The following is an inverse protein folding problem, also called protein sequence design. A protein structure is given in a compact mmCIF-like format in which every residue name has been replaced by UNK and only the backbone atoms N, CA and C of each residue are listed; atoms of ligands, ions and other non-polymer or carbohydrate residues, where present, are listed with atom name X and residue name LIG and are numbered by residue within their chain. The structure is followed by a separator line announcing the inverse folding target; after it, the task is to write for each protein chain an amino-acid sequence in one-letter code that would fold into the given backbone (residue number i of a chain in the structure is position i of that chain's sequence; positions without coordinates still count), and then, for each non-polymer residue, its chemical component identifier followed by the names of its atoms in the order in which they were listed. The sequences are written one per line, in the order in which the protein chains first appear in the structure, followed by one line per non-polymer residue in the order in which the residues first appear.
data_IF_357824411396
#
_entry.id   IF_357824411396
#
_cell.length_a   1.000
_cell.length_b   1.000
_cell.length_c   1.000
_cell.angle_alpha   90.00
_cell.angle_beta   90.00
_cell.angle_gamma   90.00
#
_symmetry.space_group_name_H-M   'P 1'
#
loop_
_entity.id
_entity.type
_entity.pdbx_description
1 polymer ?
#
# COMPACT_ATOMS: atom_id res chain seq x y z
N UNK A 1 -50.11 46.85 -37.95
CA UNK A 1 -49.34 47.13 -37.03
C UNK A 1 -49.72 46.76 -35.83
N UNK A 2 -50.18 45.92 -35.16
CA UNK A 2 -50.45 45.34 -33.94
C UNK A 2 -48.94 45.00 -32.99
N UNK A 3 -48.69 45.31 -32.38
CA UNK A 3 -47.94 45.74 -31.31
C UNK A 3 -48.56 44.73 -30.29
N UNK A 4 -47.41 43.50 -30.46
CA UNK A 4 -47.00 42.59 -29.26
C UNK A 4 -46.80 42.92 -28.13
N UNK A 5 -46.95 43.03 -27.15
CA UNK A 5 -46.26 43.02 -25.50
C UNK A 5 -45.49 41.96 -25.72
N UNK A 6 -44.06 41.86 -24.72
CA UNK A 6 -43.28 40.99 -24.23
C UNK A 6 -44.22 40.20 -23.17
N UNK A 7 -44.51 38.79 -22.89
CA UNK A 7 -44.28 37.83 -21.70
C UNK A 7 -43.18 38.36 -20.59
N UNK A 8 -44.16 38.74 -19.35
CA UNK A 8 -43.04 39.00 -18.33
C UNK A 8 -42.49 37.11 -17.66
N UNK A 9 -41.16 37.07 -18.27
CA UNK A 9 -40.05 35.97 -17.85
C UNK A 9 -40.18 36.38 -16.25
N UNK A 10 -40.91 35.31 -15.75
CA UNK A 10 -41.06 35.20 -13.98
C UNK A 10 -39.67 33.84 -14.00
N UNK A 11 -39.22 34.17 -12.76
CA UNK A 11 -38.23 33.17 -12.52
C UNK A 11 -38.90 31.71 -12.61
N UNK A 12 -38.85 30.75 -13.17
CA UNK A 12 -38.79 29.37 -13.53
C UNK A 12 -38.99 28.91 -11.90
N UNK A 13 -39.99 28.10 -11.49
CA UNK A 13 -40.04 27.51 -10.40
C UNK A 13 -38.74 26.14 -10.18
N UNK A 14 -37.68 26.77 -9.00
CA UNK A 14 -36.87 25.78 -9.30
C UNK A 14 -37.37 24.64 -8.63
N UNK A 15 -37.02 23.06 -9.07
CA UNK A 15 -37.66 22.04 -8.57
C UNK A 15 -36.43 21.87 -7.27
N UNK A 16 -37.28 21.69 -6.19
CA UNK A 16 -36.57 21.75 -4.86
C UNK A 16 -36.59 20.52 -4.55
N UNK A 17 -35.43 19.45 -4.13
CA UNK A 17 -35.49 18.59 -3.56
C UNK A 17 -34.99 18.25 -2.32
N UNK A 18 -35.68 17.46 -1.48
CA UNK A 18 -34.67 16.69 -0.26
C UNK A 18 -32.88 16.02 -0.60
N UNK A 19 -32.22 16.33 0.38
CA UNK A 19 -30.56 16.82 0.42
C UNK A 19 -30.59 14.78 -0.36
N UNK A 20 -30.91 13.84 0.55
CA UNK A 20 -30.72 12.49 -0.12
C UNK A 20 -31.25 12.58 -1.44
N UNK A 21 -32.42 13.10 -1.94
CA UNK A 21 -32.60 12.58 -3.43
C UNK A 21 -31.67 13.78 -4.39
N UNK A 22 -31.44 14.79 -3.98
CA UNK A 22 -30.67 15.32 -4.56
C UNK A 22 -28.97 14.86 -5.02
N UNK A 23 -28.47 14.41 -3.52
CA UNK A 23 -27.39 14.18 -4.12
C UNK A 23 -27.67 12.77 -4.98
N UNK A 24 -28.45 11.83 -4.73
CA UNK A 24 -28.27 10.52 -5.73
C UNK A 24 -28.91 11.39 -7.47
N UNK A 25 -29.98 12.01 -7.47
CA UNK A 25 -30.17 12.68 -8.69
C UNK A 25 -29.06 13.34 -9.64
N UNK A 26 -28.24 14.34 -8.73
CA UNK A 26 -27.06 15.15 -9.45
C UNK A 26 -26.16 15.57 -8.00
N UNK A 27 -25.15 14.15 -8.53
CA UNK A 27 -24.08 14.17 -7.56
C UNK A 27 -23.07 15.60 -7.48
N UNK A 28 -22.59 15.31 -8.45
CA UNK A 28 -21.37 16.83 -8.73
C UNK A 28 -21.86 17.96 -8.40
N UNK A 29 -23.46 18.62 -8.78
CA UNK A 29 -24.11 20.18 -7.86
C UNK A 29 -24.07 20.32 -6.31
N UNK A 30 -24.53 18.96 -6.13
CA UNK A 30 -24.59 18.56 -4.71
C UNK A 30 -23.56 18.85 -3.90
N UNK A 31 -21.98 17.88 -4.21
CA UNK A 31 -20.79 17.85 -3.44
C UNK A 31 -20.40 19.59 -4.05
N UNK A 32 -20.82 20.33 -4.94
CA UNK A 32 -19.91 21.67 -5.31
C UNK A 32 -20.92 22.61 -4.39
N UNK A 33 -22.27 22.53 -3.95
CA UNK A 33 -22.65 23.23 -3.42
C UNK A 33 -22.16 22.95 -1.75
N UNK A 34 -22.12 22.16 -1.08
CA UNK A 34 -21.63 21.73 0.21
C UNK A 34 -20.00 22.21 0.54
N UNK A 35 -19.43 21.98 -0.65
CA UNK A 35 -17.96 22.50 -0.81
C UNK A 35 -17.62 24.19 -1.02
N UNK A 36 -18.99 24.91 -1.85
CA UNK A 36 -18.76 26.29 -1.65
C UNK A 36 -20.02 26.85 -0.88
N UNK A 37 -20.79 26.97 0.13
CA UNK A 37 -21.84 27.35 0.75
C UNK A 37 -22.09 28.85 0.48
N UNK A 38 -22.82 29.12 0.25
CA UNK A 38 -23.40 30.76 -0.04
C UNK A 38 -23.55 31.30 0.79
N UNK A 39 -23.26 31.19 2.26
CA UNK A 39 -23.13 31.86 3.57
C UNK A 39 -22.01 32.09 3.75
N UNK A 40 -21.12 32.90 4.14
CA UNK A 40 -19.67 33.41 4.69
C UNK A 40 -19.88 32.23 6.16
N UNK A 41 -20.35 32.29 6.97
CA UNK A 41 -20.84 31.28 8.23
C UNK A 41 -20.40 30.19 8.03
N UNK A 42 -20.29 29.70 7.05
CA UNK A 42 -20.41 28.15 7.10
C UNK A 42 -19.21 27.46 6.11
N UNK A 43 -18.27 26.64 7.10
CA UNK A 43 -17.02 26.16 6.51
C UNK A 43 -17.28 25.00 5.95
N UNK A 44 -16.76 24.84 4.32
CA UNK A 44 -17.00 24.12 3.18
C UNK A 44 -16.83 22.88 3.85
N UNK A 45 -18.11 21.55 3.88
CA UNK A 45 -17.74 20.60 4.54
C UNK A 45 -18.27 19.55 3.03
N UNK A 46 -17.76 17.99 3.46
CA UNK A 46 -18.15 17.08 2.41
C UNK A 46 -19.18 16.79 2.77
N UNK A 47 -19.84 15.54 1.72
CA UNK A 47 -21.57 15.04 1.98
C UNK A 47 -21.20 14.40 2.94
N UNK A 48 -20.25 13.45 3.63
CA UNK A 48 -20.03 13.21 5.07
C UNK A 48 -20.29 14.03 6.34
N UNK A 49 -19.54 15.25 6.15
CA UNK A 49 -19.53 16.25 6.88
C UNK A 49 -18.00 16.61 7.27
N UNK A 50 -17.30 15.64 7.02
CA UNK A 50 -15.96 15.95 6.77
C UNK A 50 -14.93 17.44 6.07
N UNK A 51 -13.87 17.98 6.62
CA UNK A 51 -13.26 19.05 5.91
C UNK A 51 -12.20 18.41 4.87
N UNK A 52 -12.32 19.14 4.03
CA UNK A 52 -11.55 18.59 2.68
C UNK A 52 -10.17 18.27 2.36
N UNK A 53 -9.80 18.20 3.90
CA UNK A 53 -8.27 18.20 4.08
C UNK A 53 -7.83 17.22 5.08
N UNK A 54 -9.26 16.35 5.49
CA UNK A 54 -9.38 16.10 7.25
C UNK A 54 -9.80 14.57 6.70
N UNK A 55 -8.26 13.48 6.60
CA UNK A 55 -8.49 12.18 6.48
C UNK A 55 -9.89 11.28 7.73
N UNK A 56 -10.19 10.02 7.41
CA UNK A 56 -10.50 9.42 8.08
C UNK A 56 -9.75 8.86 9.53
N UNK A 57 -10.66 8.42 10.49
CA UNK A 57 -9.77 7.88 11.80
C UNK A 57 -9.62 6.71 11.28
N UNK A 58 -8.17 6.31 11.70
CA UNK A 58 -7.36 5.24 11.46
C UNK A 58 -7.62 4.03 12.81
N UNK A 59 -7.57 2.96 12.60
CA UNK A 59 -7.93 1.93 13.84
C UNK A 59 -7.17 0.53 13.08
N UNK A 60 -5.71 0.43 14.08
CA UNK A 60 -5.04 -0.70 13.40
C UNK A 60 -4.92 -1.97 14.53
N UNK A 61 -5.23 -2.74 14.37
CA UNK A 61 -4.76 -4.13 15.37
C UNK A 61 -4.19 -4.82 14.41
N UNK A 62 -3.04 -4.79 15.09
CA UNK A 62 -1.46 -6.13 14.62
C UNK A 62 -2.56 -7.65 15.74
N UNK A 63 -1.79 -8.80 14.96
CA UNK A 63 -1.83 -10.09 15.24
C UNK A 63 -3.07 -10.48 15.28
N UNK A 64 -4.47 -10.14 14.16
CA UNK A 64 -5.97 -10.29 14.47
C UNK A 64 -6.08 -11.90 13.88
N UNK A 65 -5.08 -12.63 13.31
CA UNK A 65 -5.06 -14.03 13.14
C UNK A 65 -4.03 -14.79 13.64
N UNK A 66 -4.81 -16.18 14.03
CA UNK A 66 -3.70 -16.60 14.89
C UNK A 66 -2.86 -17.69 14.06
N UNK A 67 -3.57 -17.98 12.94
CA UNK A 67 -2.33 -19.10 12.14
C UNK A 67 -1.51 -18.51 11.19
N UNK A 68 -1.69 -16.86 10.67
CA UNK A 68 -0.85 -16.28 9.99
C UNK A 68 0.40 -16.16 10.71
N UNK A 69 1.69 -16.13 9.70
CA UNK A 69 2.87 -15.40 10.74
C UNK A 69 3.10 -14.30 10.93
N UNK A 70 1.96 -13.44 10.20
CA UNK A 70 1.54 -11.72 10.59
C UNK A 70 0.26 -11.81 10.32
N UNK A 71 0.09 -10.77 10.84
CA UNK A 71 -1.45 -10.17 10.35
C UNK A 71 -2.12 -8.88 11.29
N UNK A 72 -3.06 -8.26 10.22
CA UNK A 72 -3.44 -6.84 10.75
C UNK A 72 -4.84 -6.89 10.42
N UNK A 73 -5.59 -5.99 10.96
CA UNK A 73 -7.19 -5.58 10.77
C UNK A 73 -6.61 -4.13 10.55
N UNK A 74 -6.81 -3.40 9.69
CA UNK A 74 -7.34 -2.08 9.58
C UNK A 74 -8.52 -1.69 9.21
N UNK A 75 -9.03 -0.51 10.05
CA UNK A 75 -10.04 0.03 9.46
C UNK A 75 -9.98 1.43 9.52
N UNK A 76 -10.53 2.50 8.42
CA UNK A 76 -10.61 3.85 8.09
C UNK A 76 -12.09 3.69 7.39
N UNK A 77 -12.75 4.46 8.37
CA UNK A 77 -13.83 4.88 8.46
C UNK A 77 -14.38 3.13 8.84
N UNK A 78 -15.21 3.45 7.67
CA UNK A 78 -16.08 2.41 6.81
C UNK A 78 -15.68 0.96 6.18
N UNK A 79 -14.25 1.85 5.58
CA UNK A 79 -13.48 0.62 5.02
C UNK A 79 -12.79 -0.18 6.35
N UNK A 80 -12.60 -1.77 5.66
CA UNK A 80 -12.07 -2.41 6.62
C UNK A 80 -11.37 -3.66 6.01
N UNK A 81 -9.91 -3.75 6.19
CA UNK A 81 -9.36 -4.51 5.53
C UNK A 81 -8.68 -5.62 6.51
N UNK A 82 -8.38 -6.78 6.45
CA UNK A 82 -7.71 -7.60 6.57
C UNK A 82 -6.84 -7.84 6.02
N UNK A 83 -4.86 -8.25 6.65
CA UNK A 83 -3.99 -8.33 5.87
C UNK A 83 -3.49 -9.76 6.75
N UNK A 84 -2.67 -10.52 6.00
CA UNK A 84 -2.30 -11.79 7.09
C UNK A 84 -1.35 -12.13 5.87
N UNK A 85 0.14 -12.44 6.27
CA UNK A 85 1.61 -13.00 5.88
C UNK A 85 1.59 -14.14 6.28
N UNK A 86 1.58 -15.09 5.27
CA UNK A 86 2.06 -16.35 5.05
C UNK A 86 3.68 -16.23 4.67
N UNK A 87 4.82 -16.84 4.84
CA UNK A 87 5.63 -17.22 4.74
C UNK A 87 5.90 -18.83 4.25
N UNK A 88 6.74 -19.28 3.05
CA UNK A 88 6.95 -20.43 2.63
C UNK A 88 8.21 -20.14 2.20
N UNK A 89 9.09 -21.39 2.12
CA UNK A 89 10.14 -21.73 1.65
C UNK A 89 10.32 -22.12 0.20
N UNK A 90 11.15 -21.27 -0.81
CA UNK A 90 11.43 -21.49 -2.28
C UNK A 90 12.99 -22.25 -2.16
N UNK A 91 13.25 -23.34 -2.77
CA UNK A 91 14.41 -23.79 -2.70
C UNK A 91 15.14 -23.16 -3.83
N UNK A 92 16.61 -23.09 -4.06
CA UNK A 92 17.46 -22.66 -5.20
C UNK A 92 16.98 -23.12 -5.87
N UNK A 93 16.52 -24.81 -5.79
CA UNK A 93 16.54 -25.51 -7.49
C UNK A 93 15.28 -24.72 -7.86
N UNK A 94 14.37 -24.66 -7.14
CA UNK A 94 12.56 -24.10 -8.21
C UNK A 94 13.08 -22.84 -8.67
N UNK A 95 13.88 -21.89 -8.28
CA UNK A 95 14.25 -20.25 -8.71
C UNK A 95 14.87 -20.04 -10.04
N UNK A 96 13.94 -20.06 -11.18
CA UNK A 96 14.75 -19.70 -12.76
C UNK A 96 15.83 -18.84 -12.55
N UNK A 97 16.56 -18.72 -13.51
CA UNK A 97 17.89 -17.97 -12.99
C UNK A 97 18.64 -17.73 -11.91
N UNK A 98 18.18 -18.65 -11.27
CA UNK A 98 19.47 -18.76 -9.54
C UNK A 98 20.64 -17.93 -9.93
N UNK A 99 21.17 -16.76 -9.24
CA UNK A 99 22.64 -16.35 -9.49
C UNK A 99 22.97 -16.46 -7.63
N UNK A 100 24.10 -17.68 -7.86
CA UNK A 100 25.11 -18.07 -6.74
C UNK A 100 25.37 -16.88 -5.63
N UNK A 101 24.95 -16.64 -4.72
CA UNK A 101 25.72 -15.85 -3.85
C UNK A 101 26.84 -16.18 -3.01
N UNK A 102 27.94 -15.83 -3.70
CA UNK A 102 29.13 -15.55 -3.47
C UNK A 102 29.92 -15.22 -2.24
N UNK A 103 29.26 -14.05 -1.67
CA UNK A 103 29.11 -13.46 -0.11
C UNK A 103 29.66 -14.04 0.52
N UNK A 104 30.23 -13.78 1.83
CA UNK A 104 30.31 -14.12 3.02
C UNK A 104 29.18 -13.78 4.04
N UNK A 105 28.81 -14.71 5.16
CA UNK A 105 27.44 -13.90 5.97
C UNK A 105 27.75 -13.24 6.37
N UNK A 106 29.01 -12.34 6.27
CA UNK A 106 29.90 -11.32 7.07
C UNK A 106 29.74 -9.90 6.14
N UNK A 107 29.26 -9.99 5.10
CA UNK A 107 29.47 -9.44 3.85
C UNK A 107 28.14 -7.97 3.43
N UNK A 108 28.26 -6.83 4.49
CA UNK A 108 27.92 -5.49 5.12
C UNK A 108 28.41 -4.67 4.36
N UNK A 109 28.68 -5.30 2.89
CA UNK A 109 28.84 -3.57 1.83
C UNK A 109 27.71 -3.13 1.22
N UNK A 110 27.23 -1.74 0.95
CA UNK A 110 25.97 -1.68 0.19
C UNK A 110 25.65 -2.01 -0.86
N UNK A 111 26.53 -2.56 -1.61
CA UNK A 111 26.39 -3.48 -2.27
C UNK A 111 25.83 -4.76 -2.76
N UNK A 112 25.77 -5.40 -1.35
CA UNK A 112 24.76 -6.91 -0.87
C UNK A 112 23.18 -6.47 -0.71
N UNK A 113 23.15 -4.58 -0.06
CA UNK A 113 21.81 -4.53 0.29
C UNK A 113 20.88 -4.28 -1.22
N UNK A 114 21.68 -3.60 -2.27
CA UNK A 114 21.03 -3.59 -3.81
C UNK A 114 21.10 -5.09 -4.41
N UNK A 115 21.78 -5.97 -3.98
CA UNK A 115 21.86 -7.20 -4.35
C UNK A 115 20.38 -7.54 -3.58
N UNK A 116 19.96 -7.67 -2.95
CA UNK A 116 19.32 -8.12 -1.76
C UNK A 116 18.06 -7.73 -2.49
N UNK A 117 17.77 -6.23 -2.25
CA UNK A 117 16.44 -5.09 -3.10
C UNK A 117 16.21 -6.05 -4.67
N UNK A 118 17.38 -6.75 -5.82
CA UNK A 118 16.92 -6.88 -6.88
C UNK A 118 16.61 -8.40 -6.62
N UNK A 119 17.48 -9.58 -6.05
CA UNK A 119 17.06 -10.80 -5.37
C UNK A 119 15.16 -10.76 -4.97
N UNK A 120 14.94 -9.56 -4.49
CA UNK A 120 13.46 -9.41 -3.91
C UNK A 120 12.45 -9.46 -5.20
N UNK A 121 12.94 -9.08 -6.00
CA UNK A 121 12.55 -8.78 -7.17
C UNK A 121 12.79 -9.39 -8.73
N UNK A 122 13.91 -10.18 -8.60
CA UNK A 122 13.72 -11.09 -9.82
C UNK A 122 13.58 -12.52 -9.30
N UNK A 123 13.37 -12.94 -7.88
CA UNK A 123 12.63 -13.83 -7.69
C UNK A 123 11.11 -13.82 -7.12
N UNK A 124 10.74 -12.86 -7.52
CA UNK A 124 8.89 -12.71 -6.56
C UNK A 124 8.70 -12.99 -5.28
N UNK A 125 10.06 -12.72 -3.93
CA UNK A 125 9.44 -12.68 -3.31
C UNK A 125 8.72 -12.40 -2.09
N UNK A 126 7.81 -11.13 -3.06
CA UNK A 126 7.42 -10.80 -2.09
C UNK A 126 5.65 -10.46 -3.07
N UNK A 127 4.32 -11.57 -2.63
CA UNK A 127 3.18 -11.88 -3.63
C UNK A 127 2.08 -11.39 -2.74
N UNK A 128 1.51 -10.15 -3.19
CA UNK A 128 0.32 -9.53 -2.46
C UNK A 128 -0.64 -9.65 -3.55
N UNK A 129 -1.21 -10.48 -2.79
CA UNK A 129 -3.34 -11.14 -3.32
C UNK A 129 -4.13 -9.90 -2.78
N UNK A 130 -5.26 -9.27 -3.51
CA UNK A 130 -6.12 -8.62 -3.21
C UNK A 130 -7.44 -9.43 -3.40
N UNK A 131 -7.92 -9.60 -2.64
CA UNK A 131 -9.84 -9.96 -2.46
C UNK A 131 -10.63 -8.98 -2.39
N UNK A 132 -11.35 -8.67 -2.96
CA UNK A 132 -12.73 -7.59 -3.22
C UNK A 132 -13.41 -8.72 -3.39
N UNK A 133 -13.99 -10.04 -4.12
CA UNK A 133 -15.14 -10.74 -3.91
C UNK A 133 -15.53 -11.01 -2.89
N UNK A 134 -15.52 -10.60 -1.90
CA UNK A 134 -16.10 -10.99 -0.40
C UNK A 134 -17.31 -10.50 -0.11
N UNK A 135 -17.86 -9.76 -1.11
CA UNK A 135 -19.30 -8.86 -0.81
C UNK A 135 -19.61 -7.90 -0.19
N UNK A 136 -18.24 -6.93 -0.19
CA UNK A 136 -17.54 -5.96 0.65
C UNK A 136 -18.46 -4.60 0.22
N UNK A 137 -18.83 -4.84 -1.02
CA UNK A 137 -19.57 -3.83 -1.75
C UNK A 137 -20.90 -4.35 -2.65
N UNK A 138 -21.64 -3.69 -2.64
CA UNK A 138 -23.17 -4.42 -4.10
C UNK A 138 -22.63 -4.71 -5.08
N UNK A 139 -21.43 -4.25 -5.61
CA UNK A 139 -20.75 -4.25 -6.60
C UNK A 139 -19.82 -5.46 -7.36
N UNK A 140 -19.45 -5.97 -5.75
CA UNK A 140 -17.96 -6.92 -5.60
C UNK A 140 -18.99 -8.22 -5.03
N UNK A 141 -19.59 -8.67 -6.29
CA UNK A 141 -20.53 -9.99 -5.99
C UNK A 141 -19.49 -11.22 -5.69
N UNK A 142 -19.72 -12.40 -4.54
CA UNK A 142 -18.76 -13.06 -4.35
C UNK A 142 -18.61 -13.98 -5.62
N UNK A 143 -17.67 -14.89 -5.48
CA UNK A 143 -16.97 -15.67 -6.83
C UNK A 143 -17.06 -15.42 -7.72
N UNK A 144 -16.87 -13.62 -8.36
CA UNK A 144 -16.60 -13.59 -9.24
C UNK A 144 -15.17 -13.49 -9.66
N UNK A 145 -14.80 -13.55 -11.25
CA UNK A 145 -13.01 -13.00 -11.65
C UNK A 145 -12.64 -11.73 -10.92
N UNK A 146 -11.41 -11.78 -10.88
CA UNK A 146 -10.85 -10.14 -10.11
C UNK A 146 -10.95 -8.94 -10.52
N UNK A 147 -11.59 -8.26 -9.93
CA UNK A 147 -11.72 -7.21 -11.06
C UNK A 147 -10.74 -6.17 -11.50
N UNK A 148 -10.69 -5.50 -12.42
CA UNK A 148 -9.77 -4.31 -12.56
C UNK A 148 -9.28 -3.69 -11.52
N UNK A 149 -10.25 -3.28 -10.81
CA UNK A 149 -9.58 -2.67 -9.24
C UNK A 149 -8.48 -3.49 -8.47
N UNK A 150 -9.14 -4.96 -7.74
CA UNK A 150 -8.29 -5.78 -7.40
C UNK A 150 -6.99 -6.13 -8.56
N UNK A 151 -6.72 -5.75 -9.42
CA UNK A 151 -5.57 -5.91 -10.31
C UNK A 151 -4.88 -4.81 -10.05
N UNK A 152 -5.18 -3.65 -10.03
CA UNK A 152 -4.70 -2.31 -10.29
C UNK A 152 -4.09 -2.41 -8.86
N UNK A 153 -4.78 -2.13 -7.69
CA UNK A 153 -4.17 -2.20 -6.50
C UNK A 153 -3.31 -3.04 -6.36
N UNK A 154 -3.54 -4.22 -6.16
CA UNK A 154 -2.31 -5.57 -6.15
C UNK A 154 -1.02 -5.02 -6.66
N UNK A 155 -1.07 -4.67 -8.41
CA UNK A 155 -0.04 -4.54 -8.75
C UNK A 155 0.69 -2.93 -8.36
N UNK A 156 -0.18 -2.27 -7.61
CA UNK A 156 0.54 -0.60 -7.10
C UNK A 156 1.04 -1.03 -6.02
N UNK A 157 0.75 -2.32 -5.06
CA UNK A 157 1.21 -2.69 -3.73
C UNK A 157 2.44 -3.24 -4.05
N UNK A 158 2.27 -4.31 -5.04
CA UNK A 158 3.68 -4.76 -5.22
C UNK A 158 4.57 -3.72 -5.68
N UNK A 159 4.76 -2.81 -6.66
CA UNK A 159 5.16 -1.81 -7.02
C UNK A 159 5.87 -1.39 -5.91
N UNK A 160 4.89 -0.42 -4.93
CA UNK A 160 5.33 0.25 -3.76
C UNK A 160 6.42 -0.91 -2.58
N UNK A 161 5.56 -2.04 -2.55
CA UNK A 161 6.94 -2.97 -1.82
C UNK A 161 8.48 -3.20 -2.07
N UNK A 162 8.48 -3.09 -3.79
CA UNK A 162 9.82 -3.11 -4.32
C UNK A 162 10.01 -2.18 -4.20
N UNK A 163 9.56 -0.87 -5.01
CA UNK A 163 10.31 0.21 -4.46
C UNK A 163 10.77 0.86 -3.69
N UNK A 164 9.83 1.00 -2.44
CA UNK A 164 9.87 1.18 -1.01
C UNK A 164 10.81 0.51 -0.05
N UNK A 165 11.58 -0.44 -0.52
CA UNK A 165 12.67 -1.16 0.20
C UNK A 165 11.72 -1.72 1.28
N UNK A 166 10.75 -1.77 1.76
CA UNK A 166 9.99 -1.87 3.42
C UNK A 166 10.80 -3.51 4.13
N UNK A 167 10.65 -4.36 3.44
CA UNK A 167 11.58 -5.35 3.62
C UNK A 167 13.14 -5.59 3.24
N UNK A 168 14.03 -6.49 4.61
CA UNK A 168 15.77 -6.76 3.59
C UNK A 168 15.64 -7.77 3.65
N UNK A 169 15.42 -8.04 2.32
CA UNK A 169 16.05 -9.37 1.33
C UNK A 169 16.96 -10.03 2.41
N UNK A 170 18.06 -9.86 2.81
CA UNK A 170 19.28 -10.67 3.53
C UNK A 170 18.37 -11.45 4.73
N UNK A 171 17.78 -11.00 5.70
CA UNK A 171 16.42 -11.74 6.53
C UNK A 171 15.41 -12.66 5.93
N UNK A 172 15.33 -13.00 4.42
CA UNK A 172 14.74 -13.98 3.80
C UNK A 172 15.84 -15.20 3.25
N UNK A 173 17.02 -14.47 3.62
CA UNK A 173 17.91 -16.13 2.92
C UNK A 173 18.07 -17.01 4.01
N UNK A 174 18.24 -18.21 3.39
CA UNK A 174 18.25 -19.57 4.56
C UNK A 174 19.63 -19.95 3.95
N UNK A 175 20.62 -19.64 4.75
CA UNK A 175 22.19 -20.53 4.73
C UNK A 175 22.50 -21.83 5.35
N UNK A 176 23.31 -22.42 4.34
CA UNK A 176 23.28 -23.38 4.95
C UNK A 176 24.96 -23.74 4.65
N UNK A 177 25.64 -24.01 5.88
CA UNK A 177 26.99 -24.40 5.42
C UNK A 177 27.11 -25.82 5.86
N UNK A 178 27.73 -26.57 4.86
CA UNK A 178 28.50 -27.81 4.51
C UNK A 178 29.35 -27.75 5.79
N UNK A 179 29.26 -29.08 6.56
CA UNK A 179 30.12 -29.42 7.61
C UNK A 179 31.57 -30.21 7.09
N UNK A 180 32.72 -29.75 7.18
CA UNK A 180 33.77 -30.06 6.58
C UNK A 180 33.64 -31.97 7.63
N UNK A 181 33.70 -32.64 7.31
CA UNK A 181 33.94 -34.25 7.54
C UNK A 181 35.32 -33.89 8.34
N UNK A 182 34.99 -33.90 9.42
CA UNK A 182 36.09 -34.25 10.55
C UNK A 182 36.69 -35.71 10.26
N UNK A 183 37.18 -36.32 9.58
CA UNK A 183 37.74 -38.06 9.69
C UNK A 183 38.14 -37.81 10.91
N UNK A 184 37.49 -38.93 12.34
CA UNK A 184 37.80 -39.40 12.70
C UNK A 184 38.49 -40.65 12.18
N UNK A 185 39.89 -40.17 12.15
CA UNK A 185 40.75 -41.75 11.71
C UNK A 185 41.47 -41.06 11.65
N UNK A 186 42.37 -41.51 12.83
CA UNK A 186 44.47 -41.19 12.93
C UNK A 186 45.02 -41.35 11.87
N UNK A 187 45.85 -40.57 11.05
CA UNK A 187 47.06 -40.88 10.22
C UNK A 187 47.14 -39.50 9.78
N UNK A 188 48.38 -39.20 10.57
CA UNK A 188 49.19 -38.31 10.25
C UNK A 188 49.70 -38.06 8.54
N UNK A 189 49.29 -37.67 8.09
CA UNK A 189 49.89 -37.20 6.40
C UNK A 189 49.93 -35.64 6.43
N UNK A 190 51.63 -35.39 6.79
CA UNK A 190 52.37 -34.71 6.18
C UNK A 190 52.09 -33.81 4.22
N UNK A 191 50.86 -33.30 4.70
CA UNK A 191 50.46 -32.67 3.04
C UNK A 191 50.13 -31.48 3.51
N UNK A 192 50.60 -30.25 2.81
CA UNK A 192 50.06 -28.62 2.83
C UNK A 192 48.76 -29.06 1.81
N UNK A 193 47.57 -30.09 2.02
CA UNK A 193 46.62 -30.09 1.15
C UNK A 193 45.41 -28.48 1.53
N UNK A 194 45.36 -27.35 0.72
CA UNK A 194 44.72 -26.04 1.22
C UNK A 194 43.21 -26.68 1.52
N UNK A 195 42.87 -26.56 3.17
CA UNK A 195 41.62 -26.33 3.16
C UNK A 195 40.40 -25.75 2.55
N UNK A 196 40.02 -26.35 1.61
CA UNK A 196 39.01 -25.55 0.88
C UNK A 196 37.76 -25.32 2.11
N UNK A 197 37.84 -23.95 2.46
CA UNK A 197 37.08 -23.20 3.40
C UNK A 197 35.66 -23.51 2.81
N UNK A 198 35.20 -24.34 2.79
CA UNK A 198 34.00 -24.24 2.25
C UNK A 198 32.22 -23.89 2.77
N UNK A 199 32.41 -22.76 1.38
CA UNK A 199 31.92 -21.21 1.63
C UNK A 199 30.63 -21.75 1.79
N UNK A 200 29.54 -20.74 3.06
CA UNK A 200 28.19 -20.96 2.98
C UNK A 200 27.47 -20.82 1.44
N UNK A 201 26.42 -21.07 1.66
CA UNK A 201 25.75 -21.59 0.25
C UNK A 201 24.57 -21.09 0.96
N UNK A 202 23.26 -20.47 -0.22
CA UNK A 202 22.07 -20.17 -0.03
C UNK A 202 21.52 -21.29 -0.64
N UNK A 203 20.80 -21.89 0.37
CA UNK A 203 19.88 -23.13 0.22
C UNK A 203 17.84 -22.61 -0.34
N UNK A 204 18.03 -21.34 0.16
CA UNK A 204 16.53 -21.38 0.14
C UNK A 204 16.07 -19.94 0.28
N UNK A 205 15.10 -19.22 -0.38
CA UNK A 205 14.48 -18.00 0.17
C UNK A 205 13.02 -18.18 0.84
N UNK A 206 13.07 -17.16 1.85
CA UNK A 206 11.61 -17.07 2.36
C UNK A 206 10.62 -16.57 1.39
N UNK A 207 9.61 -16.36 1.15
CA UNK A 207 8.22 -16.10 0.11
C UNK A 207 7.53 -15.66 0.98
N UNK A 208 7.04 -14.77 0.84
CA UNK A 208 5.99 -14.13 2.07
C UNK A 208 4.77 -13.68 1.05
N UNK A 209 3.89 -14.87 1.11
CA UNK A 209 2.12 -13.93 0.70
C UNK A 209 1.82 -13.50 1.29
N UNK A 210 1.22 -11.92 0.91
CA UNK A 210 0.27 -11.49 1.14
C UNK A 210 -1.15 -11.00 1.12
N UNK A 211 -1.94 -12.17 2.23
CA UNK A 211 -3.59 -12.11 1.39
C UNK A 211 -3.99 -10.88 2.04
N UNK A 212 -4.43 -9.72 1.11
CA UNK A 212 -5.70 -8.95 1.71
C UNK A 212 -6.88 -9.27 1.16
N UNK A 213 -8.12 -8.67 2.65
CA UNK A 213 -9.42 -9.48 2.20
C UNK A 213 -9.64 -8.17 2.54
N UNK A 214 -10.28 -6.95 2.03
CA UNK A 214 -11.29 -6.48 2.42
C UNK A 214 -12.97 -7.04 2.92
N UNK A 215 -13.48 -6.53 4.11
CA UNK A 215 -14.47 -6.92 4.71
C UNK A 215 -15.30 -6.06 4.15
N UNK A 216 -15.20 -4.50 4.15
CA UNK A 216 -16.35 -3.50 3.99
C UNK A 216 -15.34 -2.13 3.20
N UNK A 217 -15.75 -2.05 2.04
CA UNK A 217 -15.26 -0.96 0.84
C UNK A 217 -16.16 0.47 0.98
N UNK A 218 -15.53 1.17 1.32
CA UNK A 218 -16.04 2.47 0.97
C UNK A 218 -15.27 3.67 0.68
N UNK A 219 -14.43 3.25 -0.69
CA UNK A 219 -13.77 4.07 -1.37
C UNK A 219 -11.98 4.51 -1.17
N UNK A 220 -10.95 5.26 -1.29
CA UNK A 220 -9.37 4.75 -1.41
C UNK A 220 -9.04 3.07 -0.70
N UNK A 221 -9.01 2.41 -1.96
CA UNK A 221 -9.01 0.61 -1.52
C UNK A 221 -7.36 0.94 -1.27
N UNK A 222 -6.55 1.35 -2.06
CA UNK A 222 -5.01 1.52 -1.94
C UNK A 222 -4.57 2.37 -0.37
N UNK A 223 -4.66 3.08 -0.18
CA UNK A 223 -3.78 3.80 1.45
C UNK A 223 -4.52 3.02 2.52
N UNK A 224 -5.86 2.30 2.73
CA UNK A 224 -5.90 0.76 3.43
C UNK A 224 -5.27 -0.08 3.31
N UNK A 225 -5.13 -0.40 2.22
CA UNK A 225 -4.62 -1.77 1.63
C UNK A 225 -3.18 -2.12 2.23
N UNK A 226 -2.56 -0.59 1.86
CA UNK A 226 -1.14 -0.05 2.23
C UNK A 226 -0.84 -0.23 3.94
N UNK A 227 -1.93 0.45 4.69
CA UNK A 227 -1.45 0.85 5.77
C UNK A 227 -1.69 -1.07 6.64
N UNK A 228 -2.23 -1.93 6.38
CA UNK A 228 -2.89 -2.79 6.79
C UNK A 228 -1.74 -4.29 6.23
N UNK A 229 -0.70 -3.48 5.26
CA UNK A 229 0.39 -4.44 4.64
C UNK A 229 1.30 -3.92 5.50
N UNK A 230 1.52 -3.09 5.81
CA UNK A 230 2.70 -2.38 6.78
C UNK A 230 2.62 -2.83 8.23
N UNK A 231 1.69 -2.85 8.71
CA UNK A 231 1.13 -3.30 10.00
C UNK A 231 1.06 -4.77 9.91
N UNK A 232 0.65 -5.76 8.93
CA UNK A 232 1.11 -7.22 9.17
C UNK A 232 2.31 -7.49 9.07
N UNK A 233 3.34 -6.65 8.03
CA UNK A 233 4.26 -6.95 8.09
C UNK A 233 5.72 -6.80 8.90
N UNK A 234 5.27 -5.65 9.86
CA UNK A 234 5.89 -5.25 11.21
C UNK A 234 5.71 -6.36 12.78
N UNK A 235 4.34 -6.53 12.46
CA UNK A 235 4.26 -8.23 13.37
C UNK A 235 4.67 -9.07 12.72
N UNK A 236 5.07 -9.57 11.41
CA UNK A 236 5.42 -10.92 10.83
C UNK A 236 6.58 -11.60 11.91
N UNK A 237 6.54 -12.84 12.25
CA UNK A 237 7.29 -13.74 12.47
C UNK A 237 7.89 -14.85 11.81
N UNK A 238 8.80 -15.08 10.87
CA UNK A 238 9.16 -16.65 10.78
C UNK A 238 10.02 -17.16 11.35
N UNK A 239 9.74 -18.43 11.65
CA UNK A 239 10.08 -19.56 12.35
C UNK A 239 11.34 -19.99 11.54
N UNK A 240 12.54 -20.09 12.72
CA UNK A 240 13.98 -20.38 11.94
C UNK A 240 14.33 -21.31 11.17
N UNK A 241 14.60 -21.55 10.00
CA UNK A 241 14.58 -22.38 8.49
C UNK A 241 16.54 -22.66 8.62
N UNK A 242 16.46 -24.23 8.89
CA UNK A 242 17.56 -24.69 8.56
C UNK A 242 17.94 -25.91 7.56
N UNK A 243 18.59 -26.14 6.64
CA UNK A 243 18.74 -27.33 5.71
C UNK A 243 18.93 -28.32 6.37
N UNK A 244 18.65 -29.26 6.65
CA UNK A 244 18.79 -31.33 6.82
C UNK A 244 19.10 -31.76 5.65
N UNK A 245 20.38 -32.14 5.89
CA UNK A 245 21.23 -32.91 4.94
C UNK A 245 20.77 -34.44 4.68
N UNK A 246 20.36 -34.91 5.46
CA UNK A 246 19.61 -36.03 5.36
C UNK A 246 18.54 -35.93 4.83
N UNK A 247 17.33 -35.23 4.88
CA UNK A 247 16.30 -34.94 4.03
C UNK A 247 15.93 -34.20 2.98
N UNK A 248 17.06 -33.45 2.62
CA UNK A 248 18.00 -32.77 1.44
C UNK A 248 16.37 -32.03 1.19
N UNK A 249 15.87 -30.98 2.66
CA UNK A 249 14.79 -30.11 2.78
C UNK A 249 15.30 -28.95 3.94
N UNK A 250 14.79 -28.02 3.23
CA UNK A 250 14.39 -27.08 4.48
C UNK A 250 13.78 -27.31 5.57
N UNK A 251 13.59 -27.56 7.47
CA UNK A 251 13.23 -27.87 8.35
C UNK A 251 12.97 -26.61 8.98
N UNK A 252 11.62 -25.87 9.07
CA UNK A 252 11.13 -25.11 10.40
C UNK A 252 11.53 -25.73 11.59
N UNK A 253 12.07 -24.80 12.83
CA UNK A 253 11.95 -25.45 14.27
C UNK A 253 10.77 -24.48 14.42
N UNK A 254 10.09 -25.53 15.54
CA UNK A 254 8.85 -24.98 16.15
C UNK A 254 9.85 -24.12 17.25
N UNK A 255 9.31 -22.52 17.66
CA UNK A 255 9.58 -22.23 19.17
C UNK A 255 11.22 -20.86 18.93
N UNK A 256 11.47 -20.96 17.75
CA UNK A 256 12.44 -20.16 17.80
C UNK A 256 11.96 -19.08 16.29
N UNK A 257 11.60 -18.08 16.46
CA UNK A 257 10.57 -16.78 15.59
C UNK A 257 11.58 -16.11 15.67
N UNK A 258 11.93 -15.18 14.40
CA UNK A 258 12.68 -14.12 14.08
C UNK A 258 11.55 -13.22 13.34
N UNK A 259 11.28 -11.86 13.96
CA UNK A 259 10.55 -10.88 13.56
C UNK A 259 11.76 -10.43 12.31
N UNK A 260 10.49 -10.09 11.39
CA UNK A 260 11.00 -9.54 9.77
C UNK A 260 11.37 -8.04 10.16
N UNK A 261 12.97 -8.07 9.57
CA UNK A 261 13.65 -6.34 9.45
C UNK A 261 12.49 -5.57 8.71
N UNK A 262 11.68 -5.09 9.18
CA UNK A 262 11.11 -4.18 8.28
C UNK A 262 12.02 -2.56 8.62
N UNK A 263 11.90 -1.81 7.16
CA UNK A 263 12.48 -0.54 7.31
C UNK A 263 11.96 0.80 7.33
N UNK A 264 11.76 1.40 8.04
CA UNK A 264 11.34 2.44 7.92
C UNK A 264 9.45 2.66 7.96
N UNK A 265 8.75 3.73 8.14
CA UNK A 265 6.96 3.85 7.58
C UNK A 265 6.37 4.51 6.79
N UNK A 266 6.66 3.87 5.47
CA UNK A 266 6.28 4.04 4.50
C UNK A 266 4.71 4.63 4.11
N UNK A 267 4.04 5.52 4.51
CA UNK A 267 2.26 5.91 4.41
C UNK A 267 2.20 6.49 3.43
N UNK A 268 1.11 5.81 2.71
CA UNK A 268 0.64 6.23 1.42
C UNK A 268 -1.05 6.99 2.15
N UNK A 269 -0.80 8.61 1.25
CA UNK A 269 -1.89 9.61 0.97
C UNK A 269 -2.31 9.78 -0.15
N UNK A 270 -3.84 9.35 -0.19
CA UNK A 270 -4.71 9.58 -1.24
C UNK A 270 -5.45 10.87 -1.57
N UNK A 271 -5.36 11.87 -2.50
CA UNK A 271 -6.55 12.73 -2.59
C UNK A 271 -7.17 12.71 -3.78
N UNK A 272 -7.98 13.36 -4.16
CA UNK A 272 -8.72 13.61 -5.00
C UNK A 272 -9.64 15.39 -5.13
N UNK A 273 -9.01 15.28 -6.76
CA UNK A 273 -9.34 16.57 -7.35
C UNK A 273 -11.05 17.12 -7.67
N UNK A 274 -11.74 17.58 -7.24
CA UNK A 274 -12.87 18.03 -7.71
C UNK A 274 -12.81 19.39 -8.37
N UNK A 275 -13.71 19.52 -9.54
CA UNK A 275 -13.65 20.24 -9.98
C UNK A 275 -14.69 21.05 -10.11
N UNK A 276 -14.97 22.79 -10.32
CA UNK A 276 -16.35 23.35 -10.03
C UNK A 276 -16.92 23.12 -11.24
N UNK A 277 -16.56 22.64 -12.57
CA UNK A 277 -16.95 22.24 -13.87
C UNK A 277 -16.65 20.73 -14.23
N UNK A 278 -17.67 20.06 -14.31
CA UNK A 278 -17.72 18.63 -14.90
C UNK A 278 -17.32 18.25 -16.34
N UNK A 279 -17.39 19.00 -16.92
CA UNK A 279 -17.25 18.99 -18.65
C UNK A 279 -16.05 20.15 -18.71
N UNK A 280 -14.63 19.37 -19.03
CA UNK A 280 -13.47 20.15 -19.02
C UNK A 280 -13.69 21.28 -20.25
N UNK A 281 -15.30 21.86 -20.86
CA UNK A 281 -14.75 23.54 -21.46
C UNK A 281 -13.76 24.33 -21.19
N UNK A 282 -12.52 24.02 -21.63
CA UNK A 282 -11.75 24.73 -20.95
C UNK A 282 -11.76 25.83 -21.97
N UNK A 283 -12.48 27.06 -21.84
CA UNK A 283 -12.46 28.47 -22.10
C UNK A 283 -10.76 29.01 -22.34
N UNK A 284 -9.95 29.36 -22.88
CA UNK A 284 -8.41 29.84 -22.96
C UNK A 284 -8.75 30.72 -21.83
N UNK A 285 -8.19 30.55 -20.78
CA UNK A 285 -7.69 31.89 -20.00
C UNK A 285 -8.34 31.85 -18.54
N UNK A 286 -9.42 30.71 -18.46
CA UNK A 286 -10.44 30.84 -16.56
C UNK A 286 -9.64 29.88 -16.16
N UNK A 287 -8.91 29.88 -14.89
CA UNK A 287 -8.77 29.03 -13.44
C UNK A 287 -10.07 28.84 -12.99
N UNK A 288 -10.11 27.54 -13.64
CA UNK A 288 -11.72 26.66 -12.79
C UNK A 288 -11.24 26.67 -11.48
N UNK A 289 -12.30 26.57 -10.75
CA UNK A 289 -12.17 26.31 -9.03
C UNK A 289 -12.19 25.14 -8.52
N UNK A 290 -11.12 24.82 -8.03
CA UNK A 290 -11.07 23.50 -7.73
C UNK A 290 -10.53 23.45 -6.52
N UNK A 291 -11.22 22.01 -5.89
CA UNK A 291 -11.04 21.18 -4.22
C UNK A 291 -10.28 19.99 -4.12
N UNK A 292 -9.26 19.69 -3.37
CA UNK A 292 -8.41 19.03 -2.69
C UNK A 292 -9.70 18.11 -1.70
N UNK A 293 -9.90 16.80 -1.87
CA UNK A 293 -10.39 15.94 -1.01
C UNK A 293 -9.59 14.99 -0.65
N UNK A 294 -9.05 15.08 0.61
CA UNK A 294 -7.84 13.76 1.31
C UNK A 294 -9.04 12.88 1.60
N UNK A 295 -8.57 11.83 1.30
CA UNK A 295 -9.10 10.35 1.04
C UNK A 295 -10.18 10.43 0.75
N UNK A 296 -10.45 10.38 -0.08
CA UNK A 296 -12.03 10.70 -0.59
C UNK A 296 -12.96 8.83 -0.70
N UNK A 297 -14.19 9.29 -0.23
CA UNK A 297 -14.70 8.22 -0.18
C UNK A 297 -15.75 7.78 -1.71
N UNK A 298 -16.55 6.37 -1.58
CA UNK A 298 -16.68 5.88 -3.18
C UNK A 298 -17.28 6.71 -3.98
N UNK A 299 -18.47 7.67 -2.98
CA UNK A 299 -18.77 8.72 -3.98
C UNK A 299 -18.24 10.11 -4.29
N UNK A 300 -17.54 10.41 -3.86
CA UNK A 300 -16.48 11.34 -4.39
C UNK A 300 -15.35 10.95 -5.28
N UNK A 301 -14.60 9.59 -5.27
CA UNK A 301 -13.78 8.77 -6.35
C UNK A 301 -14.81 8.78 -7.77
N UNK A 302 -15.98 8.01 -7.58
CA UNK A 302 -16.80 8.49 -8.77
C UNK A 302 -17.06 9.62 -9.60
N UNK A 303 -16.83 10.79 -8.67
CA UNK A 303 -17.12 12.46 -8.95
C UNK A 303 -15.68 12.71 -9.79
N UNK A 304 -14.73 12.19 -8.83
CA UNK A 304 -13.29 12.91 -9.62
C UNK A 304 -12.54 12.12 -10.26
N UNK A 305 -12.11 12.95 -11.52
CA UNK A 305 -10.66 12.34 -12.49
C UNK A 305 -9.57 12.35 -12.45
N UNK A 306 -9.51 12.96 -10.77
CA UNK A 306 -7.98 12.98 -11.00
C UNK A 306 -7.71 13.27 -9.65
N UNK A 307 -6.59 11.93 -9.05
CA UNK A 307 -6.47 11.66 -7.76
C UNK A 307 -5.01 11.72 -7.79
N UNK A 308 -3.71 12.20 -6.49
CA UNK A 308 -2.86 11.83 -6.58
C UNK A 308 -2.89 11.48 -5.06
N UNK A 309 -1.61 9.99 -5.20
CA UNK A 309 -1.21 9.53 -4.23
C UNK A 309 0.52 9.60 -4.05
N UNK A 310 0.31 9.98 -2.36
CA UNK A 310 1.94 10.26 -1.93
C UNK A 310 2.27 9.27 -1.29
N UNK A 311 3.70 8.51 -0.80
CA UNK A 311 3.96 8.12 -0.16
C UNK A 311 4.91 8.68 0.57
N UNK A 312 5.37 9.25 1.80
CA UNK A 312 5.74 9.70 2.91
C UNK A 312 6.72 8.49 3.78
N UNK A 313 7.53 8.41 4.12
CA UNK A 313 8.50 7.92 5.30
C UNK A 313 9.33 9.31 5.68
N UNK A 314 8.78 9.13 7.55
CA UNK A 314 9.87 10.34 8.28
C UNK A 314 9.98 9.56 9.41
N UNK A 315 10.88 7.96 9.25
CA UNK A 315 11.35 7.46 9.75
C UNK A 315 12.58 8.11 10.52
N UNK A 316 13.50 8.76 9.45
CA UNK A 316 14.68 9.01 9.45
C UNK A 316 15.00 10.20 9.90
N UNK A 317 14.87 10.39 11.28
CA UNK A 317 15.54 11.83 11.81
C UNK A 317 14.35 13.52 11.54
N UNK A 318 13.54 13.28 11.03
CA UNK A 318 12.53 14.24 10.85
C UNK A 318 12.49 14.83 9.57
N UNK A 319 13.26 14.38 8.70
CA UNK A 319 13.14 14.69 7.16
C UNK A 319 12.14 13.76 6.74
N UNK A 320 11.14 14.67 6.04
CA UNK A 320 9.79 13.86 4.97
C UNK A 320 10.60 13.03 3.94
N UNK A 321 11.10 12.13 3.55
CA UNK A 321 10.95 11.31 2.18
C UNK A 321 10.09 10.51 2.10
N UNK A 322 10.26 11.51 0.16
CA UNK A 322 8.78 11.07 -0.59
C UNK A 322 9.67 9.49 -1.35
N UNK A 323 9.17 8.66 -1.04
CA UNK A 323 9.20 7.58 -1.91
C UNK A 323 8.76 7.22 -3.11
N UNK A 324 7.06 7.43 -2.84
CA UNK A 324 6.26 7.66 -4.41
C UNK A 324 5.48 8.82 -4.60
N UNK A 325 5.49 9.17 -5.66
CA UNK A 325 4.59 10.08 -6.12
C UNK A 325 3.42 9.71 -7.10
N UNK A 326 2.14 9.42 -7.03
CA UNK A 326 1.12 9.16 -8.35
C UNK A 326 0.35 9.83 -8.64
N UNK A 327 -0.04 10.65 -9.83
CA UNK A 327 -0.82 11.27 -10.35
C UNK A 327 -1.35 10.79 -11.38
N UNK A 328 -2.48 10.29 -11.34
CA UNK A 328 -3.68 9.68 -11.99
C UNK A 328 -4.78 10.67 -12.90
N UNK A 329 -4.21 10.89 -13.85
CA UNK A 329 -5.50 11.75 -14.79
C UNK A 329 -5.33 13.46 -14.60
N UNK A 330 -6.08 14.37 -15.15
CA UNK A 330 -6.30 15.60 -14.88
C UNK A 330 -5.11 16.81 -14.97
N UNK A 331 -5.65 17.53 -15.50
CA UNK A 331 -4.14 18.36 -15.65
C UNK A 331 -4.52 19.82 -14.27
N UNK A 332 -4.90 19.28 -13.22
CA UNK A 332 -4.84 20.71 -12.42
C UNK A 332 -3.88 20.69 -11.50
N UNK A 333 -3.41 19.48 -10.98
CA UNK A 333 -2.31 19.41 -9.73
C UNK A 333 -1.18 19.76 -10.44
N UNK A 334 -0.19 20.93 -9.94
CA UNK A 334 1.14 21.44 -10.25
C UNK A 334 1.76 21.32 -9.39
N UNK A 335 3.35 21.66 -9.35
CA UNK A 335 4.28 21.31 -8.66
C UNK A 335 4.26 22.02 -6.75
N UNK A 336 3.10 23.15 -7.07
CA UNK A 336 3.22 23.94 -5.70
C UNK A 336 1.92 23.24 -5.27
N UNK A 337 1.07 22.42 -5.53
CA UNK A 337 0.19 22.00 -5.13
C UNK A 337 0.72 20.73 -4.34
N UNK A 338 1.15 19.75 -5.26
CA UNK A 338 2.23 18.70 -4.34
C UNK A 338 3.12 19.18 -3.80
N UNK A 339 3.60 20.53 -2.94
CA UNK A 339 4.68 20.08 -1.93
C UNK A 339 3.35 20.72 -0.81
N UNK A 340 2.25 21.60 -1.01
CA UNK A 340 1.67 21.41 -0.11
C UNK A 340 1.17 20.19 0.34
N UNK A 341 0.24 19.26 -0.48
CA UNK A 341 -0.02 17.77 -0.47
C UNK A 341 1.08 17.17 1.00
N UNK A 342 2.19 17.10 0.38
CA UNK A 342 3.59 16.28 1.35
C UNK A 342 3.16 17.12 2.26
N UNK A 343 3.19 18.21 3.17
CA UNK A 343 2.89 18.97 4.19
C UNK A 343 1.60 18.20 5.04
N UNK A 344 0.45 17.91 4.43
CA UNK A 344 -0.60 17.11 4.86
C UNK A 344 -0.32 15.63 4.93
N UNK A 345 -0.03 15.32 4.18
CA UNK A 345 0.70 13.65 4.27
C UNK A 345 1.49 13.41 5.19
N UNK A 346 2.48 14.41 5.61
CA UNK A 346 3.23 14.40 6.89
C UNK A 346 2.50 13.68 8.20
N UNK A 347 1.25 14.95 8.28
CA UNK A 347 0.09 14.90 9.11
C UNK A 347 -0.40 13.66 9.49
N UNK A 348 -0.56 12.93 8.39
CA UNK A 348 -1.38 11.64 8.33
C UNK A 348 -0.44 10.62 8.78
N UNK A 349 0.88 10.75 8.20
CA UNK A 349 1.81 9.56 8.69
C UNK A 349 1.94 9.65 10.21
N UNK A 350 2.09 11.14 11.13
CA UNK A 350 2.27 11.01 12.25
C UNK A 350 0.82 10.07 12.84
N UNK A 351 -0.24 10.56 12.27
CA UNK A 351 -1.54 9.79 13.20
C UNK A 351 -1.51 7.79 12.89
N UNK A 352 -1.11 7.63 11.35
CA UNK A 352 -0.59 6.32 11.62
C UNK A 352 -0.08 5.64 11.76
N UNK A 353 1.35 6.39 12.69
CA UNK A 353 2.41 6.06 13.36
C UNK A 353 1.21 5.89 15.09
N UNK A 354 1.13 6.69 14.98
CA UNK A 354 0.02 6.69 16.71
C UNK A 354 -0.74 5.08 16.55
N UNK A 355 -1.59 5.20 15.91
CA UNK A 355 -2.66 3.92 15.55
C UNK A 355 -1.68 2.57 15.30
N UNK A 356 -0.12 2.47 14.60
CA UNK A 356 0.55 1.61 15.22
C UNK A 356 1.55 1.26 15.89
N UNK A 357 1.38 2.22 16.64
CA UNK A 357 2.24 1.77 17.98
C UNK A 357 1.28 1.96 19.69
N UNK A 358 0.01 1.92 19.14
CA UNK A 358 -1.14 1.80 20.57
C UNK A 358 -1.18 0.07 20.78
#
# INVERSE_FOLDING_TARGET
MATASPAPSGPQPSLTFTRPVFAKLSPHPYLLRTLSPDSPDQQPTRNNGRAPHQSRPIQINTSSLSQAHGSSLVRTGDTTVICGVRGELLPVTAIPQFRPHNGTLYDQDEGDEARARKELKDYDLLVPNIELATGCAPQFLPGVPPTTLAQTVSTRVSSLLHGAGVVDGRGLRVWFTPESKKEEGDMEVEGEEEREEQKPQVVAYWVLYIDLLFVSFDGNPFDAAWAAVLAALKDTKLPMARWDPDREMVVCRKGQDTRLNVRGLPVACSAAVFLEKEHGEVGRGERNRHWILLDPDRSEEELCKEVVTVVVDCSDGGETRVRSIEKQGGTVIGRELIRGFVGVAEGRWREVKEAMGN
#
